data_IF_401709720187
#
_entry.id   IF_401709720187
#
_cell.length_a   1.000
_cell.length_b   1.000
_cell.length_c   1.000
_cell.angle_alpha   90.00
_cell.angle_beta   90.00
_cell.angle_gamma   90.00
#
_symmetry.space_group_name_H-M   'P 1'
#
loop_
_entity.id
_entity.type
_entity.pdbx_description
1 polymer ?
#
# COMPACT_ATOMS: atom_id res chain seq x y z
N UNK A 1 4.59 -10.12 -3.62
CA UNK A 1 5.51 -10.87 -2.80
C UNK A 1 6.30 -9.45 -1.87
N UNK A 2 5.20 -8.59 -0.76
CA UNK A 2 5.62 -8.01 -0.28
C UNK A 2 6.53 -8.36 0.98
N UNK A 3 5.67 -9.40 1.60
CA UNK A 3 6.01 -9.77 2.95
C UNK A 3 8.08 -10.22 2.74
N UNK A 4 8.31 -10.42 1.50
CA UNK A 4 9.50 -10.96 0.82
C UNK A 4 10.37 -9.43 1.01
N UNK A 5 9.87 -8.36 1.29
CA UNK A 5 10.09 -7.07 0.72
C UNK A 5 11.32 -6.77 0.09
N UNK A 6 10.76 -7.46 -1.23
CA UNK A 6 11.22 -6.85 -2.77
C UNK A 6 9.98 -5.75 -3.26
N UNK A 7 10.68 -5.06 -4.07
CA UNK A 7 9.79 -3.62 -4.70
C UNK A 7 11.18 -3.72 -6.36
N UNK A 8 10.27 -3.11 -7.24
CA UNK A 8 11.23 -2.62 -8.27
C UNK A 8 10.48 -1.40 -8.92
N UNK A 9 11.48 -0.58 -9.45
CA UNK A 9 11.28 1.00 -9.71
C UNK A 9 11.94 0.61 -11.54
N UNK A 10 10.84 0.84 -11.97
CA UNK A 10 11.09 1.34 -14.01
C UNK A 10 10.71 2.81 -14.06
N UNK A 11 11.28 3.28 -15.11
CA UNK A 11 11.03 4.88 -15.33
C UNK A 11 12.26 5.82 -16.51
N UNK A 12 12.21 6.88 -15.66
CA UNK A 12 12.97 7.24 -16.42
C UNK A 12 14.53 7.54 -15.86
N UNK A 13 15.54 7.17 -17.19
CA UNK A 13 16.90 6.74 -17.21
C UNK A 13 17.74 7.71 -16.25
N UNK A 14 17.59 8.71 -15.91
CA UNK A 14 18.21 9.92 -14.88
C UNK A 14 18.23 9.11 -13.28
N UNK A 15 16.54 9.11 -13.41
CA UNK A 15 16.18 9.06 -11.96
C UNK A 15 16.38 7.07 -12.07
N UNK A 16 16.39 6.51 -12.20
CA UNK A 16 16.89 4.75 -12.00
C UNK A 16 18.38 4.94 -12.22
N UNK A 17 19.22 5.45 -12.72
CA UNK A 17 20.05 5.72 -12.69
C UNK A 17 20.94 6.23 -11.25
N UNK A 18 20.38 7.11 -10.73
CA UNK A 18 20.51 8.04 -9.65
C UNK A 18 19.90 7.25 -8.02
N UNK A 19 18.78 6.32 -8.53
CA UNK A 19 18.90 5.42 -7.17
C UNK A 19 19.82 4.03 -7.24
N UNK A 20 20.07 3.96 -8.60
CA UNK A 20 20.94 2.91 -8.80
C UNK A 20 22.51 3.12 -8.10
N UNK A 21 23.14 4.16 -7.98
CA UNK A 21 23.76 5.20 -7.41
C UNK A 21 24.21 5.15 -6.04
N UNK A 22 22.60 5.50 -5.68
CA UNK A 22 22.65 5.55 -4.14
C UNK A 22 22.54 4.04 -3.37
N UNK A 23 22.08 3.31 -4.50
CA UNK A 23 21.36 1.60 -3.68
C UNK A 23 22.63 1.00 -3.24
N UNK A 24 24.08 1.36 -4.71
CA UNK A 24 25.13 0.81 -4.68
C UNK A 24 26.27 1.20 -3.26
N UNK A 25 26.24 2.30 -3.17
CA UNK A 25 26.37 2.67 -1.35
C UNK A 25 25.53 2.15 -0.20
N UNK A 26 24.20 1.79 -0.02
CA UNK A 26 23.42 1.51 0.87
C UNK A 26 23.65 0.12 1.15
N UNK A 27 23.68 -0.59 0.19
CA UNK A 27 23.36 -1.96 0.49
C UNK A 27 23.88 -2.99 -0.55
N UNK A 28 24.76 -2.17 -1.47
CA UNK A 28 25.40 -3.11 -2.26
C UNK A 28 24.96 -4.32 -2.87
N UNK A 29 23.49 -4.56 -3.04
CA UNK A 29 21.94 -5.12 -3.99
C UNK A 29 21.58 -6.11 -3.22
N UNK A 30 20.95 -7.03 -4.09
CA UNK A 30 19.96 -7.27 -3.00
C UNK A 30 19.82 -9.03 -3.24
N UNK A 31 19.49 -9.84 -2.54
CA UNK A 31 20.08 -10.94 -1.88
C UNK A 31 19.18 -11.62 -3.45
N UNK A 32 19.96 -12.23 -4.27
CA UNK A 32 19.70 -12.99 -5.73
C UNK A 32 18.68 -14.15 -5.64
N UNK A 33 18.48 -14.87 -4.57
CA UNK A 33 17.16 -15.82 -4.83
C UNK A 33 15.93 -15.56 -4.79
N UNK A 34 15.67 -13.90 -3.77
CA UNK A 34 14.53 -13.42 -3.96
C UNK A 34 14.50 -12.42 -5.09
N UNK A 35 15.44 -12.08 -5.86
CA UNK A 35 15.24 -11.77 -7.24
C UNK A 35 14.94 -12.31 -8.26
N UNK A 36 15.24 -13.82 -8.31
CA UNK A 36 15.30 -14.90 -8.75
C UNK A 36 13.86 -15.30 -8.85
N UNK A 37 13.08 -15.51 -7.57
CA UNK A 37 11.99 -15.89 -7.34
C UNK A 37 10.42 -14.87 -7.99
N UNK A 38 11.11 -13.60 -7.71
CA UNK A 38 10.68 -12.02 -8.15
C UNK A 38 10.26 -12.60 -9.49
N UNK A 39 11.36 -12.89 -10.62
CA UNK A 39 11.17 -13.03 -12.15
C UNK A 39 10.40 -14.40 -11.92
N UNK A 40 10.12 -15.58 -11.52
CA UNK A 40 9.42 -16.30 -11.91
C UNK A 40 7.51 -15.83 -11.11
N UNK A 41 7.71 -15.33 -10.17
CA UNK A 41 6.33 -14.53 -9.72
C UNK A 41 5.78 -13.81 -10.90
N UNK A 42 6.44 -13.13 -11.52
CA UNK A 42 6.24 -11.74 -12.56
C UNK A 42 5.79 -12.80 -14.10
N UNK A 43 6.56 -13.92 -14.02
CA UNK A 43 6.32 -14.58 -15.57
C UNK A 43 5.44 -15.53 -15.16
N UNK A 44 5.22 -16.05 -13.90
CA UNK A 44 4.45 -17.20 -13.70
C UNK A 44 2.64 -17.00 -13.74
N UNK A 45 1.74 -18.07 -13.08
CA UNK A 45 0.12 -17.65 -13.10
C UNK A 45 -0.12 -16.30 -12.16
N UNK A 46 -1.09 -15.00 -12.66
CA UNK A 46 -1.58 -14.18 -11.91
C UNK A 46 -2.62 -14.24 -11.37
N UNK A 47 -3.68 -15.72 -11.43
CA UNK A 47 -4.26 -15.74 -10.76
C UNK A 47 -5.23 -15.46 -9.36
N UNK A 48 -3.71 -15.57 -8.65
CA UNK A 48 -3.65 -15.16 -7.31
C UNK A 48 -3.65 -13.86 -7.07
N UNK A 49 -2.93 -13.08 -7.97
CA UNK A 49 -2.98 -11.45 -7.99
C UNK A 49 -4.51 -10.82 -8.08
N UNK A 50 -5.58 -11.43 -9.20
CA UNK A 50 -6.89 -10.94 -9.21
C UNK A 50 -8.14 -11.81 -8.49
N UNK A 51 -7.48 -12.55 -7.19
CA UNK A 51 -7.94 -13.12 -5.87
C UNK A 51 -7.61 -12.22 -4.67
N UNK A 52 -6.74 -12.23 -5.09
CA UNK A 52 -5.85 -11.09 -3.79
C UNK A 52 -6.73 -9.44 -4.06
N UNK A 53 -7.16 -8.97 -5.14
CA UNK A 53 -7.33 -7.69 -5.53
C UNK A 53 -9.08 -7.82 -5.28
N UNK A 54 -9.40 -8.54 -5.60
CA UNK A 54 -10.72 -9.08 -5.57
C UNK A 54 -11.40 -8.96 -4.09
N UNK A 55 -10.51 -9.58 -3.12
CA UNK A 55 -10.41 -9.59 -1.67
C UNK A 55 -10.08 -8.25 -1.35
N UNK A 56 -9.42 -7.44 -1.62
CA UNK A 56 -8.90 -6.34 -1.19
C UNK A 56 -9.81 -5.21 -1.60
N UNK A 57 -10.68 -5.14 -2.70
CA UNK A 57 -12.02 -4.55 -3.11
C UNK A 57 -12.84 -4.90 -2.44
N UNK A 58 -13.60 -5.64 -1.94
CA UNK A 58 -14.59 -6.32 -1.30
C UNK A 58 -14.29 -5.45 -0.02
N UNK A 59 -13.18 -5.83 0.60
CA UNK A 59 -12.95 -5.12 1.62
C UNK A 59 -13.02 -3.59 2.04
N UNK A 60 -12.53 -3.02 0.90
CA UNK A 60 -12.29 -1.86 0.88
C UNK A 60 -13.98 -1.30 0.93
N UNK A 61 -14.66 -2.08 0.02
CA UNK A 61 -16.41 -1.49 -0.28
C UNK A 61 -17.18 -1.58 1.30
N UNK A 62 -16.84 -2.59 2.03
CA UNK A 62 -17.26 -3.07 3.08
C UNK A 62 -16.90 -1.85 4.25
N UNK A 63 -15.52 -1.58 4.20
CA UNK A 63 -15.19 -0.71 4.84
C UNK A 63 -15.33 1.07 4.62
N UNK A 64 -15.74 1.28 3.56
CA UNK A 64 -16.12 2.79 3.22
C UNK A 64 -17.41 2.80 3.40
N UNK A 65 -18.45 1.56 3.42
CA UNK A 65 -19.86 1.71 3.02
C UNK A 65 -20.13 1.91 4.74
N UNK A 66 -20.06 0.91 5.75
CA UNK A 66 -19.85 1.13 6.76
C UNK A 66 -19.52 1.99 7.85
N UNK A 67 -18.14 2.99 7.36
CA UNK A 67 -17.88 3.92 8.13
C UNK A 67 -18.86 5.30 7.08
N UNK A 68 -19.66 5.44 6.44
CA UNK A 68 -20.36 6.23 5.69
C UNK A 68 -21.72 6.17 6.66
N UNK A 69 -21.95 4.77 6.52
CA UNK A 69 -23.53 4.69 7.51
C UNK A 69 -23.22 5.17 8.94
N UNK A 70 -22.46 5.11 9.38
CA UNK A 70 -22.16 5.52 10.51
C UNK A 70 -21.56 6.62 10.98
N UNK A 71 -21.73 7.82 9.73
CA UNK A 71 -21.45 9.17 9.71
C UNK A 71 -20.02 9.94 9.50
N UNK A 72 -19.41 8.87 9.22
CA UNK A 72 -18.22 9.19 8.80
C UNK A 72 -17.83 8.87 7.38
N UNK A 73 -18.32 9.83 6.06
CA UNK A 73 -18.34 9.53 4.85
C UNK A 73 -16.77 9.40 4.44
N UNK A 74 -16.12 8.79 3.90
CA UNK A 74 -14.61 8.45 3.60
C UNK A 74 -14.66 8.19 1.68
N UNK A 75 -13.96 8.63 1.13
CA UNK A 75 -13.31 8.94 -0.25
C UNK A 75 -13.01 7.53 -0.56
N UNK A 76 -13.70 6.82 -1.16
CA UNK A 76 -13.20 5.87 -1.75
C UNK A 76 -11.59 5.26 -2.58
N UNK A 77 -10.90 5.24 -2.14
CA UNK A 77 -9.55 4.85 -2.67
C UNK A 77 -9.98 3.88 -4.26
N UNK A 78 -9.25 4.31 -5.42
CA UNK A 78 -9.28 3.25 -6.53
C UNK A 78 -8.10 2.48 -6.24
N UNK A 79 -7.06 2.23 -5.80
CA UNK A 79 -6.12 1.40 -5.49
C UNK A 79 -5.66 1.12 -3.68
N UNK A 80 -5.08 0.44 -3.46
CA UNK A 80 -4.08 0.57 -2.14
C UNK A 80 -5.50 -0.47 -0.77
N UNK A 81 -4.31 -1.18 0.19
CA UNK A 81 -4.99 -1.17 1.27
C UNK A 81 -5.57 -0.41 2.30
N UNK A 82 -5.22 1.11 1.68
CA UNK A 82 -5.52 1.96 3.04
C UNK A 82 -6.24 2.59 2.25
N UNK A 83 -7.17 3.42 3.25
CA UNK A 83 -8.08 4.96 3.42
C UNK A 83 -7.24 5.80 3.92
N UNK A 84 -7.20 6.82 3.35
CA UNK A 84 -7.12 8.64 3.38
C UNK A 84 -7.81 9.26 4.33
N UNK A 85 -8.54 8.94 5.31
CA UNK A 85 -9.57 9.69 5.60
C UNK A 85 -9.59 10.99 6.12
N UNK A 86 -10.45 12.12 6.21
CA UNK A 86 -10.43 13.06 6.93
C UNK A 86 -10.92 13.06 8.11
N UNK A 87 -10.33 13.58 9.47
CA UNK A 87 -10.95 13.42 10.83
C UNK A 87 -12.41 13.88 10.63
N UNK A 88 -13.32 13.38 11.39
CA UNK A 88 -14.79 13.35 10.80
C UNK A 88 -15.57 14.95 12.11
N UNK A 89 -16.25 15.50 11.34
CA UNK A 89 -16.50 16.43 11.94
C UNK A 89 -17.18 16.99 13.42
N UNK A 90 -17.56 15.70 13.71
CA UNK A 90 -17.25 15.47 15.31
C UNK A 90 -16.40 16.03 15.64
N UNK A 91 -15.37 15.18 15.43
CA UNK A 91 -13.56 15.54 16.38
C UNK A 91 -12.42 16.11 15.17
N UNK A 92 -13.92 17.14 14.76
CA UNK A 92 -12.57 18.15 13.81
C UNK A 92 -11.80 18.96 14.50
N UNK A 93 -12.05 19.08 15.65
CA UNK A 93 -11.24 20.23 17.15
C UNK A 93 -9.87 19.06 17.60
N UNK A 94 -10.00 17.65 17.08
CA UNK A 94 -8.83 16.73 17.70
C UNK A 94 -7.39 16.78 16.44
N UNK A 95 -6.37 17.04 16.97
CA UNK A 95 -5.27 16.66 15.89
C UNK A 95 -5.17 15.04 15.23
N UNK A 96 -4.78 14.61 14.41
CA UNK A 96 -5.04 13.29 14.28
C UNK A 96 -4.49 12.53 14.70
N UNK A 97 -3.59 12.70 15.53
CA UNK A 97 -2.88 12.00 16.81
C UNK A 97 -3.61 11.84 18.16
N UNK A 98 -4.20 12.76 18.55
CA UNK A 98 -5.57 12.69 19.82
C UNK A 98 -6.64 11.89 18.91
N UNK A 99 -7.05 11.81 17.80
CA UNK A 99 -8.52 11.35 17.34
C UNK A 99 -7.74 9.88 17.23
N UNK A 100 -6.57 9.26 16.39
CA UNK A 100 -6.40 8.32 16.40
C UNK A 100 -6.12 7.52 17.87
N UNK A 101 -5.47 8.23 18.84
CA UNK A 101 -5.59 7.83 20.56
C UNK A 101 -6.94 7.17 20.70
N UNK A 102 -8.14 8.32 20.79
CA UNK A 102 -9.16 8.02 21.66
C UNK A 102 -9.34 6.70 20.13
N UNK A 103 -9.90 6.75 19.18
CA UNK A 103 -10.29 5.38 18.65
C UNK A 103 -9.51 3.95 19.37
N UNK A 104 -8.61 4.40 19.44
CA UNK A 104 -7.72 3.44 20.40
C UNK A 104 -8.49 2.26 21.89
N UNK A 105 -8.88 3.43 22.39
CA UNK A 105 -9.53 3.47 24.04
C UNK A 105 -11.07 2.73 23.68
#
# INVERSE_FOLDING_TARGET
>A
MAGWRIGFVVGNKKLVGALQKIKSWFDYGMFTPIQVASTVALDGPQECVDEIRKTYEKRRDVLVDSFTKAGWPMVKPQATMFIWAKIPKVAEHLSSMEFATQLLQ
#
